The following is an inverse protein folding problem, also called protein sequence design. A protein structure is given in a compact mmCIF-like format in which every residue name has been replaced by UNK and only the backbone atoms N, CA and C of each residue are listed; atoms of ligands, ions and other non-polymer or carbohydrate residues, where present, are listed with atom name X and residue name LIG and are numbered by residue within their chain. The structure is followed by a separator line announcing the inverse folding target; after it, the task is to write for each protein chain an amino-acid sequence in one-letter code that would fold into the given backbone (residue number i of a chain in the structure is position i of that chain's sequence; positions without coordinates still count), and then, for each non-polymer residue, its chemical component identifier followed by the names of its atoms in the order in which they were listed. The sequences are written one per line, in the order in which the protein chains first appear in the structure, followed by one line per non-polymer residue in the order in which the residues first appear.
data_IF_914841996601
#
_entry.id   IF_914841996601
#
_cell.length_a   1.000
_cell.length_b   1.000
_cell.length_c   1.000
_cell.angle_alpha   90.00
_cell.angle_beta   90.00
_cell.angle_gamma   90.00
#
_symmetry.space_group_name_H-M   'P 1'
#
loop_
_entity.id
_entity.type
_entity.pdbx_description
1 polymer ?
#
# COMPACT_ATOMS: atom_id res chain seq x y z
N UNK A 1 7.79 14.85 -8.06
CA UNK A 1 6.64 14.61 -7.09
C UNK A 1 6.70 12.63 -7.35
N UNK A 2 6.77 12.11 -6.28
CA UNK A 2 6.34 11.40 -5.64
C UNK A 2 5.51 10.55 -5.91
N UNK A 3 5.45 8.79 -6.37
CA UNK A 3 3.49 8.66 -6.60
C UNK A 3 3.54 7.54 -5.74
N UNK A 4 2.25 7.45 -4.95
CA UNK A 4 1.94 6.68 -3.82
C UNK A 4 0.48 5.86 -4.29
N UNK A 5 0.74 4.30 -4.46
CA UNK A 5 -0.55 3.74 -5.11
C UNK A 5 -0.89 3.30 -3.65
N UNK A 6 -2.48 3.71 -3.42
CA UNK A 6 -3.54 2.71 -2.58
C UNK A 6 -4.26 2.41 -2.85
N UNK A 7 -3.96 0.86 -2.31
CA UNK A 7 -4.92 -0.08 -2.97
C UNK A 7 -5.79 -0.55 -1.31
N UNK A 8 -6.77 0.11 -1.43
CA UNK A 8 -7.81 0.02 -0.59
C UNK A 8 -9.30 0.50 -1.20
N UNK A 9 -10.47 -0.83 -0.69
CA UNK A 9 -11.58 -0.61 -0.97
C UNK A 9 -12.72 0.26 -0.28
N UNK A 10 -12.30 0.79 0.67
CA UNK A 10 -12.90 2.21 1.44
C UNK A 10 -13.20 3.07 0.60
N UNK A 11 -13.70 3.90 -0.12
CA UNK A 11 -13.67 5.17 -0.60
C UNK A 11 -13.58 6.51 0.47
N UNK A 12 -14.14 6.35 1.39
CA UNK A 12 -13.97 7.68 2.61
C UNK A 12 -12.31 7.40 2.89
N UNK A 13 -11.73 6.30 3.01
CA UNK A 13 -10.32 6.12 3.06
C UNK A 13 -9.19 6.53 2.41
N UNK A 14 -9.30 6.37 0.96
CA UNK A 14 -9.00 6.79 -0.21
C UNK A 14 -8.84 8.54 -0.04
N UNK A 15 -10.29 9.22 0.10
CA UNK A 15 -9.99 10.34 0.09
C UNK A 15 -9.48 11.18 1.11
N UNK A 16 -9.46 10.45 2.21
CA UNK A 16 -8.82 11.37 3.41
C UNK A 16 -6.96 11.25 3.12
N UNK A 17 -6.61 9.66 3.19
CA UNK A 17 -5.53 10.42 2.60
C UNK A 17 -4.84 10.82 1.23
N UNK A 18 -5.35 10.85 0.39
CA UNK A 18 -5.45 11.78 -0.88
C UNK A 18 -5.17 13.40 -0.76
N UNK A 19 -6.06 14.01 0.56
CA UNK A 19 -5.99 14.74 0.84
C UNK A 19 -4.70 14.85 1.52
N UNK A 20 -4.51 14.32 2.71
CA UNK A 20 -2.91 14.39 3.29
C UNK A 20 -1.65 14.46 2.81
N UNK A 21 -1.81 12.83 1.71
CA UNK A 21 -0.82 12.85 0.76
C UNK A 21 -0.23 14.13 -0.13
N UNK A 22 -1.30 14.53 -0.47
CA UNK A 22 -1.29 15.87 -1.43
C UNK A 22 -0.50 17.19 -0.43
N UNK A 23 -1.35 17.51 0.62
CA UNK A 23 -0.71 18.26 1.47
C UNK A 23 1.01 18.29 1.72
N UNK A 24 1.31 16.65 1.58
CA UNK A 24 2.95 16.53 1.74
C UNK A 24 3.23 16.76 0.87
N UNK A 25 2.95 16.93 -0.74
CA UNK A 25 3.54 17.16 -1.96
C UNK A 25 3.68 15.62 -2.61
N UNK A 26 3.05 14.76 -2.38
CA UNK A 26 2.89 13.45 -3.17
C UNK A 26 2.03 13.53 -4.29
N UNK A 27 1.78 12.62 -5.01
CA UNK A 27 0.71 12.28 -5.74
C UNK A 27 0.00 10.98 -5.69
N UNK A 28 -1.18 11.09 -5.29
CA UNK A 28 -1.92 9.55 -4.85
C UNK A 28 -2.52 8.84 -5.97
N UNK A 29 -2.64 7.68 -6.33
CA UNK A 29 -3.30 7.02 -7.52
C UNK A 29 -4.00 5.93 -6.47
N UNK A 30 -5.13 6.09 -6.82
CA UNK A 30 -6.38 5.15 -6.39
C UNK A 30 -6.61 4.20 -6.48
N UNK A 31 -6.68 3.08 -6.24
CA UNK A 31 -7.83 1.78 -6.57
C UNK A 31 -7.83 0.62 -5.48
N UNK A 32 -9.45 0.58 -6.28
CA UNK A 32 -10.40 0.15 -5.06
C UNK A 32 -10.81 -1.31 -5.42
N UNK A 33 -9.72 -1.99 -5.35
CA UNK A 33 -9.86 -3.71 -5.48
C UNK A 33 -8.08 -4.22 -5.99
N UNK A 34 -8.00 -5.48 -5.88
CA UNK A 34 -6.72 -6.19 -5.89
C UNK A 34 -6.39 -5.83 -7.46
N UNK A 35 -7.13 -6.64 -8.18
CA UNK A 35 -7.18 -6.67 -9.82
C UNK A 35 -6.21 -5.21 -10.16
N UNK A 36 -7.16 -3.99 -10.08
CA UNK A 36 -6.50 -2.67 -10.03
C UNK A 36 -5.35 -2.31 -10.03
N UNK A 37 -5.51 -2.62 -8.64
CA UNK A 37 -4.51 -2.05 -7.97
C UNK A 37 -3.09 -3.22 -8.36
N UNK A 38 -3.24 -3.91 -8.86
CA UNK A 38 -2.10 -5.21 -9.50
C UNK A 38 -1.74 -4.17 -10.69
N UNK A 39 -2.91 -4.18 -11.60
CA UNK A 39 -2.61 -3.22 -12.94
C UNK A 39 -1.74 -2.24 -12.83
N UNK A 40 -2.50 -1.12 -12.07
CA UNK A 40 -1.71 -0.17 -12.24
C UNK A 40 -0.26 0.47 -11.79
N UNK A 41 0.01 -1.02 -10.45
CA UNK A 41 1.46 -1.15 -10.11
C UNK A 41 2.54 -1.32 -11.29
N UNK A 42 1.81 -1.78 -12.12
CA UNK A 42 2.58 -2.52 -13.47
C UNK A 42 2.55 -1.22 -14.28
N UNK A 43 1.42 -0.05 -14.28
CA UNK A 43 1.49 0.92 -15.52
C UNK A 43 2.10 2.06 -15.11
N UNK A 44 1.70 2.70 -14.41
CA UNK A 44 1.89 3.84 -13.47
C UNK A 44 3.29 3.93 -12.84
N UNK A 45 3.76 2.91 -12.38
CA UNK A 45 5.08 2.61 -11.69
C UNK A 45 5.67 3.50 -10.74
N UNK A 46 4.60 3.49 -9.10
CA UNK A 46 4.68 4.47 -8.44
C UNK A 46 5.60 3.75 -7.24
N UNK A 47 6.28 5.12 -6.66
CA UNK A 47 7.30 4.91 -5.87
C UNK A 47 7.43 4.28 -4.59
N UNK A 48 5.87 4.30 -3.61
CA UNK A 48 5.29 2.97 -2.92
C UNK A 48 4.01 2.77 -3.08
N UNK A 49 3.70 1.64 -2.75
CA UNK A 49 2.74 0.89 -2.63
C UNK A 49 2.10 0.73 -1.10
N UNK A 50 0.98 1.59 -0.95
CA UNK A 50 -0.15 1.28 0.38
C UNK A 50 -1.17 0.01 -0.01
N UNK A 51 -0.68 -0.97 0.74
CA UNK A 51 -2.15 -2.07 0.46
C UNK A 51 -2.45 -2.82 1.29
N UNK A 52 -3.66 -2.71 1.35
CA UNK A 52 -4.46 -3.58 2.39
C UNK A 52 -4.63 -4.91 2.14
N UNK A 53 -4.77 -5.71 2.73
CA UNK A 53 -4.73 -7.35 2.43
C UNK A 53 -6.05 -7.91 2.41
N UNK A 54 -7.17 -7.30 2.64
CA UNK A 54 -8.77 -7.53 2.68
C UNK A 54 -9.38 -6.54 1.69
N UNK A 55 -9.77 -7.31 0.26
CA UNK A 55 -9.76 -6.59 -0.71
C UNK A 55 -10.72 -7.87 -1.38
N UNK A 56 -11.63 -7.10 -2.11
CA UNK A 56 -12.31 -7.52 -3.51
C UNK A 56 -11.42 -8.58 -4.59
N UNK A 57 -11.77 -8.92 -5.29
CA UNK A 57 -11.52 -9.64 -6.64
C UNK A 57 -10.03 -10.21 -6.25
N UNK A 58 -9.19 -9.62 -5.79
CA UNK A 58 -8.07 -10.56 -5.25
C UNK A 58 -7.35 -10.22 -4.06
N UNK A 59 -7.22 -10.62 -3.16
CA UNK A 59 -6.81 -11.11 -1.94
C UNK A 59 -5.37 -10.37 -1.52
N UNK A 60 -5.24 -9.31 -0.52
CA UNK A 60 -3.77 -8.38 -0.82
C UNK A 60 -2.52 -9.34 -0.52
N UNK A 61 -3.13 -10.63 -0.46
CA UNK A 61 -1.49 -11.62 0.39
C UNK A 61 -1.42 -12.07 -1.76
N UNK A 62 -2.64 -12.19 -2.40
CA UNK A 62 -2.37 -12.36 -3.73
C UNK A 62 -1.52 -10.94 -4.60
N UNK A 63 -2.00 -10.34 -4.09
CA UNK A 63 -1.22 -8.84 -4.91
C UNK A 63 -0.17 -8.68 -4.48
N UNK A 64 0.20 -8.79 -3.39
CA UNK A 64 1.63 -8.61 -2.47
C UNK A 64 2.56 -9.94 -3.42
N UNK A 65 2.13 -10.88 -3.51
CA UNK A 65 3.19 -11.80 -4.41
C UNK A 65 3.49 -11.59 -5.24
N UNK A 66 2.24 -11.14 -6.46
CA UNK A 66 2.41 -10.96 -7.95
C UNK A 66 3.09 -9.43 -8.00
N UNK A 67 3.15 -8.86 -7.09
CA UNK A 67 3.96 -7.29 -7.34
C UNK A 67 5.58 -7.26 -6.72
N UNK A 68 5.82 -8.67 -5.75
CA UNK A 68 7.29 -9.08 -5.83
C UNK A 68 7.59 -9.80 -6.56
N UNK A 69 6.85 -10.70 -7.37
CA UNK A 69 7.41 -11.82 -8.33
C UNK A 69 7.96 -11.42 -10.21
N UNK A 70 7.21 -10.03 -10.21
CA UNK A 70 6.92 -9.31 -11.07
C UNK A 70 8.45 -8.22 -11.40
N UNK A 71 9.08 -8.63 -12.73
CA UNK A 71 10.58 -7.55 -12.20
C UNK A 71 9.99 -6.29 -12.81
N UNK A 72 8.95 -5.64 -13.04
CA UNK A 72 8.94 -4.16 -12.90
C UNK A 72 8.13 -3.44 -11.53
N UNK A 73 7.52 -4.52 -10.78
CA UNK A 73 7.13 -4.00 -9.70
C UNK A 73 8.19 -4.52 -8.11
N UNK A 74 8.53 -5.11 -8.66
CA UNK A 74 9.28 -6.25 -7.37
C UNK A 74 9.99 -5.29 -6.15
N UNK A 75 11.08 -4.18 -6.68
CA UNK A 75 11.86 -3.07 -5.91
C UNK A 75 11.08 -1.93 -5.33
N UNK A 76 9.58 -2.04 -5.76
CA UNK A 76 8.49 -1.27 -4.96
C UNK A 76 8.51 -0.91 -3.39
N UNK A 77 8.63 -0.40 -3.02
CA UNK A 77 8.47 -0.71 -1.33
C UNK A 77 7.20 -0.65 -1.19
N UNK A 78 6.47 -1.64 -0.34
CA UNK A 78 4.99 -1.71 0.05
C UNK A 78 5.00 -1.97 1.54
N UNK A 79 4.18 -0.72 1.98
CA UNK A 79 3.66 -0.82 3.02
C UNK A 79 2.14 -1.51 3.33
N UNK A 80 1.91 -2.45 3.92
CA UNK A 80 0.68 -3.15 4.46
C UNK A 80 -0.13 -2.25 5.23
N UNK A 81 -0.99 -1.57 5.32
CA UNK A 81 -2.21 -1.26 6.13
C UNK A 81 -2.94 -1.85 5.91
N UNK A 82 -3.35 -2.60 7.02
CA UNK A 82 -4.66 -3.58 7.05
C UNK A 82 -5.25 -3.44 8.37
N UNK A 83 -6.27 -4.30 8.48
CA UNK A 83 -7.19 -4.31 9.98
C UNK A 83 -6.93 -5.76 10.27
N UNK A 84 -5.90 -6.55 9.35
CA UNK A 84 -6.04 -8.27 10.03
C UNK A 84 -4.68 -8.36 11.27
N UNK A 85 -4.78 -8.91 12.40
CA UNK A 85 -3.66 -8.81 13.68
C UNK A 85 -3.05 -9.83 13.53
N UNK A 86 -3.45 -11.05 13.10
CA UNK A 86 -2.73 -12.84 12.91
C UNK A 86 -1.37 -12.40 13.15
N UNK A 87 -0.83 -13.00 14.22
CA UNK A 87 0.69 -13.05 13.77
C UNK A 87 1.16 -13.59 12.89
N UNK A 88 0.24 -14.71 12.67
CA UNK A 88 1.02 -15.52 10.81
C UNK A 88 0.48 -14.38 9.66
N UNK A 89 -0.66 -13.79 9.77
CA UNK A 89 -0.64 -12.76 8.77
C UNK A 89 0.40 -11.60 8.53
N UNK A 90 0.59 -11.08 9.80
CA UNK A 90 2.19 -10.17 9.74
C UNK A 90 3.47 -11.23 9.02
N UNK A 91 3.95 -12.18 9.68
CA UNK A 91 4.92 -13.21 8.87
C UNK A 91 4.52 -13.45 7.50
N UNK A 92 3.63 -13.68 7.36
CA UNK A 92 3.47 -14.29 5.44
C UNK A 92 3.36 -12.76 5.12
N UNK A 93 2.78 -11.55 5.28
CA UNK A 93 2.98 -10.68 4.39
C UNK A 93 4.80 -10.09 4.55
N UNK A 94 5.21 -10.43 5.56
CA UNK A 94 7.14 -9.47 5.88
C UNK A 94 7.91 -10.99 5.06
N UNK A 95 7.47 -11.82 4.80
CA UNK A 95 8.39 -13.12 4.33
C UNK A 95 7.73 -12.90 2.19
N UNK A 96 6.61 -12.70 2.09
CA UNK A 96 6.15 -12.40 1.08
C UNK A 96 6.95 -11.21 0.05
N UNK A 97 7.60 -10.11 1.60
CA UNK A 97 8.39 -8.84 1.04
C UNK A 97 7.81 -7.84 1.09
N UNK A 98 6.64 -7.36 2.22
CA UNK A 98 6.54 -6.41 2.33
C UNK A 98 7.35 -5.81 3.17
N UNK A 99 7.84 -4.41 2.81
CA UNK A 99 8.35 -3.38 3.44
C UNK A 99 8.35 -3.06 5.42
N UNK A 100 6.82 -2.62 5.32
CA UNK A 100 6.53 -2.34 6.91
C UNK A 100 4.85 -2.88 7.02
N UNK A 101 4.55 -3.39 8.31
CA UNK A 101 3.65 -4.07 8.36
C UNK A 101 2.65 -2.72 9.25
N UNK A 102 1.16 -2.34 9.18
CA UNK A 102 0.82 -1.50 9.97
C UNK A 102 -0.70 -2.18 9.82
N UNK A 103 -1.33 -1.96 11.20
CA UNK A 103 -2.76 -2.21 11.67
C UNK A 103 -2.95 -1.40 11.75
N UNK A 104 -4.32 -0.69 10.72
CA UNK A 104 -4.68 0.60 10.64
C UNK A 104 -5.44 1.03 12.50
N UNK A 105 -5.97 0.12 12.98
CA UNK A 105 -6.76 0.76 14.33
C UNK A 105 -5.21 1.09 15.33
N UNK A 106 -4.47 0.69 14.87
CA UNK A 106 -3.11 1.10 15.79
C UNK A 106 -2.27 2.44 15.71
N UNK A 107 -2.58 2.96 14.62
CA UNK A 107 -1.68 4.56 13.96
C UNK A 107 -2.70 5.44 13.73
N UNK A 108 -2.46 6.51 13.75
CA UNK A 108 -3.19 8.05 13.43
C UNK A 108 -2.71 8.31 11.79
N UNK A 109 -3.58 8.96 11.34
CA UNK A 109 -3.17 9.27 9.79
C UNK A 109 -1.61 9.66 9.86
N UNK A 110 -1.33 10.65 10.77
CA UNK A 110 -0.14 11.34 10.66
C UNK A 110 1.20 10.13 10.80
N UNK A 111 1.21 9.41 11.52
CA UNK A 111 1.89 8.43 11.77
C UNK A 111 2.06 7.44 10.63
N UNK A 112 0.86 7.34 9.90
CA UNK A 112 1.13 6.73 8.41
C UNK A 112 1.91 6.97 7.58
N UNK A 113 1.57 8.97 7.98
CA UNK A 113 2.39 9.44 7.03
C UNK A 113 3.70 9.83 7.10
N UNK A 114 4.37 9.50 8.89
CA UNK A 114 5.76 9.61 9.20
C UNK A 114 6.33 8.05 8.47
N UNK A 115 5.54 7.56 8.37
CA UNK A 115 6.10 5.64 7.57
C UNK A 115 6.09 5.95 6.48
N UNK A 116 5.32 6.80 5.95
CA UNK A 116 5.57 6.80 4.01
C UNK A 116 6.64 7.61 4.04
N UNK A 117 7.19 8.48 4.60
CA UNK A 117 8.16 9.66 4.64
C UNK A 117 9.33 9.25 4.85
N UNK A 118 9.66 7.86 5.79
CA UNK A 118 10.56 7.57 5.59
C UNK A 118 11.08 6.02 4.66
N UNK A 119 10.14 5.71 4.12
CA UNK A 119 10.03 4.99 3.41
C UNK A 119 10.57 5.17 2.09
N UNK A 120 10.27 6.48 1.92
CA UNK A 120 10.61 8.11 0.31
C UNK A 120 11.56 8.95 1.15
N UNK A 121 12.47 8.46 1.38
CA UNK A 121 13.65 9.37 1.57
C UNK A 121 14.03 10.53 0.18
N UNK A 122 13.88 11.82 0.39
CA UNK A 122 14.47 12.40 -0.93
C UNK A 122 15.48 12.13 -1.11
#
# INVERSE_FOLDING_TARGET
MKKILFVEDESALQKTFGDILKQEGYEMLSALDGETGLTMAKTENPDLILLDLVLPKKHGFEVLQALKEDASTKDIPIIVLTNLEGTGDVEKALELGATTYLIKASYTLEEVVAKIKKALPD
#
